data_IF_417700423978
#
_entry.id   IF_417700423978
#
_cell.length_a   1.000
_cell.length_b   1.000
_cell.length_c   1.000
_cell.angle_alpha   90.00
_cell.angle_beta   90.00
_cell.angle_gamma   90.00
#
_symmetry.space_group_name_H-M   'P 1'
#
loop_
_entity.id
_entity.type
_entity.pdbx_description
1 polymer ?
#
# COMPACT_ATOMS: atom_id res chain seq x y z
N UNK A 1 -88.53 43.22 28.34
CA UNK A 1 -89.27 42.23 27.18
C UNK A 1 -88.12 42.37 26.45
N UNK A 2 -88.12 41.12 25.97
CA UNK A 2 -86.95 40.55 24.70
C UNK A 2 -85.61 40.74 24.72
N UNK A 3 -84.62 39.80 24.60
CA UNK A 3 -83.33 39.57 24.25
C UNK A 3 -82.93 39.67 22.37
N UNK A 4 -81.85 40.07 22.22
CA UNK A 4 -80.96 39.50 21.38
C UNK A 4 -80.01 40.81 21.09
N UNK A 5 -78.74 40.18 20.86
CA UNK A 5 -78.37 38.95 20.96
C UNK A 5 -77.20 38.78 19.41
N UNK A 6 -75.90 39.15 19.53
CA UNK A 6 -74.67 38.86 18.95
C UNK A 6 -74.57 39.34 17.72
N UNK A 7 -73.00 39.65 17.19
CA UNK A 7 -72.31 40.37 17.19
C UNK A 7 -71.15 41.22 15.68
N UNK A 8 -70.35 42.34 15.16
CA UNK A 8 -69.57 42.39 14.55
C UNK A 8 -68.56 41.17 13.59
N UNK A 9 -68.73 41.37 12.29
CA UNK A 9 -67.46 40.57 11.67
C UNK A 9 -66.35 41.41 11.68
N UNK A 10 -64.87 40.45 11.97
CA UNK A 10 -63.54 40.82 12.07
C UNK A 10 -63.65 39.99 10.75
N UNK A 11 -63.27 40.16 10.26
CA UNK A 11 -62.16 39.20 9.25
C UNK A 11 -61.24 38.97 9.40
N UNK A 12 -61.00 37.47 9.67
CA UNK A 12 -59.65 37.02 10.13
C UNK A 12 -59.24 36.89 8.84
N UNK A 13 -57.62 37.66 8.49
CA UNK A 13 -56.92 37.10 7.58
C UNK A 13 -56.68 36.24 7.68
N UNK A 14 -56.49 34.63 7.59
CA UNK A 14 -55.65 33.41 7.70
C UNK A 14 -54.47 33.85 6.45
N UNK A 15 -53.87 33.94 7.09
CA UNK A 15 -52.36 33.82 6.42
C UNK A 15 -51.84 32.40 6.61
N UNK A 16 -52.15 31.38 5.73
CA UNK A 16 -51.64 30.35 5.06
C UNK A 16 -49.88 30.29 4.83
N UNK A 17 -49.42 30.71 6.14
CA UNK A 17 -47.94 30.36 5.76
C UNK A 17 -47.79 28.66 5.51
N UNK A 18 -47.85 28.23 3.95
CA UNK A 18 -47.18 27.10 4.04
C UNK A 18 -45.73 27.42 4.40
N UNK A 19 -45.67 27.15 5.67
CA UNK A 19 -44.05 27.01 6.25
C UNK A 19 -43.72 25.33 5.52
N UNK A 20 -42.55 25.42 4.18
CA UNK A 20 -42.22 24.37 4.01
C UNK A 20 -41.95 23.38 4.98
N UNK A 21 -43.02 22.12 5.13
CA UNK A 21 -41.93 21.33 5.70
C UNK A 21 -40.68 20.73 5.66
N UNK A 22 -39.62 21.07 6.13
CA UNK A 22 -38.48 20.30 5.66
C UNK A 22 -38.51 19.14 6.90
N UNK A 23 -38.42 18.25 5.91
CA UNK A 23 -38.29 17.29 6.33
C UNK A 23 -36.80 17.05 7.31
N UNK A 24 -37.79 16.73 8.62
CA UNK A 24 -36.19 16.67 9.47
C UNK A 24 -35.45 15.55 9.13
N UNK A 25 -34.18 15.67 8.74
CA UNK A 25 -33.04 14.92 8.64
C UNK A 25 -32.85 14.90 10.03
N UNK A 26 -32.72 13.91 10.64
CA UNK A 26 -32.76 13.63 11.95
C UNK A 26 -31.33 13.44 11.83
N UNK A 27 -30.32 14.45 12.06
CA UNK A 27 -28.75 14.24 12.10
C UNK A 27 -28.41 13.66 14.02
N UNK A 28 -27.78 13.15 13.88
CA UNK A 28 -27.14 12.50 15.19
C UNK A 28 -26.85 13.81 16.48
N UNK A 29 -27.62 13.04 17.80
CA UNK A 29 -27.29 13.78 18.78
C UNK A 29 -25.99 14.42 18.97
N UNK A 30 -24.92 15.32 19.44
CA UNK A 30 -23.60 15.51 19.42
C UNK A 30 -23.05 16.29 17.88
N UNK A 31 -24.04 15.90 16.71
CA UNK A 31 -23.19 15.58 15.45
C UNK A 31 -23.99 17.26 15.18
N UNK A 32 -22.92 17.57 14.00
CA UNK A 32 -23.55 18.85 12.70
C UNK A 32 -23.62 18.42 11.82
N UNK A 33 -24.75 18.15 11.14
CA UNK A 33 -25.00 18.10 9.82
C UNK A 33 -25.26 19.16 8.70
N UNK A 34 -24.51 19.38 7.85
CA UNK A 34 -24.73 20.03 6.37
C UNK A 34 -24.54 20.07 5.23
N UNK A 35 -25.62 19.64 4.53
CA UNK A 35 -25.54 19.60 3.07
C UNK A 35 -25.64 17.69 3.46
N UNK A 36 -24.48 17.58 2.58
CA UNK A 36 -24.18 15.68 2.93
C UNK A 36 -23.30 15.29 3.67
N UNK A 37 -22.44 16.38 4.26
CA UNK A 37 -21.49 15.96 5.52
C UNK A 37 -22.00 15.88 7.29
N UNK A 38 -21.66 15.16 7.47
CA UNK A 38 -21.64 14.55 8.95
C UNK A 38 -20.72 14.58 9.89
N UNK A 39 -20.64 15.57 10.81
CA UNK A 39 -19.33 15.44 11.43
C UNK A 39 -19.56 15.51 13.20
N UNK A 40 -19.20 14.26 13.29
CA UNK A 40 -18.69 14.50 15.22
C UNK A 40 -17.43 14.73 15.77
N UNK A 41 -17.25 15.36 15.43
CA UNK A 41 -15.30 15.37 15.55
C UNK A 41 -15.65 16.26 17.23
N UNK A 42 -14.70 15.26 17.84
CA UNK A 42 -14.10 15.70 19.42
C UNK A 42 -15.50 15.68 20.33
N UNK A 43 -16.68 15.10 20.11
CA UNK A 43 -17.76 14.54 20.59
C UNK A 43 -17.89 14.14 21.77
N UNK A 44 -16.49 13.31 22.10
CA UNK A 44 -16.06 12.27 23.20
C UNK A 44 -17.75 10.61 23.14
N UNK A 45 -17.47 10.82 21.75
CA UNK A 45 -18.13 9.49 21.18
C UNK A 45 -17.75 7.88 21.86
N UNK A 46 -18.31 7.44 22.55
CA UNK A 46 -17.80 5.97 22.49
C UNK A 46 -18.17 4.68 21.97
N UNK A 47 -19.13 5.44 21.11
CA UNK A 47 -19.90 4.20 20.29
C UNK A 47 -20.06 4.90 19.06
N UNK A 48 -20.41 4.43 17.43
CA UNK A 48 -20.72 5.20 16.62
C UNK A 48 -22.05 5.74 16.80
N UNK A 49 -22.37 6.82 15.96
CA UNK A 49 -23.76 7.93 16.18
C UNK A 49 -24.81 6.91 15.36
N UNK A 50 -26.03 6.88 16.29
CA UNK A 50 -27.25 6.35 15.45
C UNK A 50 -27.76 7.33 14.82
N UNK A 51 -28.38 7.02 13.83
CA UNK A 51 -29.62 7.63 13.21
C UNK A 51 -28.41 8.77 12.01
N UNK A 52 -27.85 8.50 11.73
CA UNK A 52 -26.85 8.68 10.30
C UNK A 52 -27.76 8.94 8.94
N UNK A 53 -28.09 10.22 8.24
CA UNK A 53 -28.76 10.25 7.19
C UNK A 53 -28.12 9.59 5.99
N UNK A 54 -28.69 8.84 5.26
CA UNK A 54 -28.80 7.62 4.30
C UNK A 54 -27.96 8.27 3.22
N UNK A 55 -27.68 9.21 3.06
CA UNK A 55 -27.44 10.19 1.54
C UNK A 55 -26.02 10.89 2.59
N UNK A 56 -25.67 10.72 3.34
CA UNK A 56 -24.36 10.97 4.03
C UNK A 56 -22.89 10.62 2.93
N UNK A 57 -22.28 11.44 2.45
CA UNK A 57 -21.52 10.96 1.87
C UNK A 57 -20.00 11.11 2.26
N UNK A 58 -20.21 12.43 3.69
CA UNK A 58 -18.77 12.83 4.41
C UNK A 58 -19.10 12.48 5.72
N UNK A 59 -18.40 11.39 6.58
CA UNK A 59 -18.59 11.42 7.58
C UNK A 59 -17.32 11.83 8.46
N UNK A 60 -17.35 12.39 8.97
CA UNK A 60 -16.03 12.50 10.24
C UNK A 60 -16.50 12.20 11.40
N UNK A 61 -15.72 11.01 12.08
CA UNK A 61 -15.74 11.13 13.66
C UNK A 61 -14.54 11.17 14.36
N UNK A 62 -13.64 11.60 13.50
CA UNK A 62 -12.35 12.18 14.38
C UNK A 62 -12.51 12.43 15.71
N UNK A 63 -11.40 12.35 16.71
CA UNK A 63 -11.39 12.67 17.78
C UNK A 63 -12.02 12.77 18.83
N UNK A 64 -12.65 11.03 18.85
CA UNK A 64 -13.62 10.82 19.88
C UNK A 64 -12.64 9.51 19.90
N UNK A 65 -13.45 8.39 21.09
CA UNK A 65 -13.26 7.47 21.93
C UNK A 65 -13.76 6.20 21.46
N UNK A 66 -14.17 5.84 19.95
CA UNK A 66 -14.75 4.93 19.09
C UNK A 66 -14.04 3.79 19.34
N UNK A 67 -14.23 2.62 19.48
CA UNK A 67 -13.59 1.23 19.64
C UNK A 67 -13.91 0.06 18.55
N UNK A 68 -15.25 0.60 18.16
CA UNK A 68 -15.82 -0.38 16.85
C UNK A 68 -16.17 0.50 15.86
N UNK A 69 -16.36 -0.22 14.66
CA UNK A 69 -17.19 0.28 13.61
C UNK A 69 -18.76 -0.62 13.50
N UNK A 70 -19.50 -0.48 13.34
CA UNK A 70 -20.77 -1.20 12.68
C UNK A 70 -21.16 -1.58 11.86
N UNK A 71 -20.34 -3.12 11.01
CA UNK A 71 -20.39 -3.61 9.62
C UNK A 71 -22.06 -3.36 9.07
N UNK A 72 -23.07 -3.53 9.75
CA UNK A 72 -24.44 -3.26 9.31
C UNK A 72 -24.63 -1.90 8.75
N UNK A 73 -24.74 -0.90 9.87
CA UNK A 73 -24.86 0.84 10.05
C UNK A 73 -24.28 1.13 9.06
N UNK A 74 -22.64 1.17 8.93
CA UNK A 74 -21.84 1.38 7.94
C UNK A 74 -22.57 0.85 6.62
N UNK A 75 -22.95 0.04 6.46
CA UNK A 75 -23.59 -0.53 4.91
C UNK A 75 -24.81 0.35 4.86
N UNK A 76 -25.64 0.99 5.52
CA UNK A 76 -26.61 1.83 5.15
C UNK A 76 -26.25 3.28 4.24
N UNK A 77 -24.94 3.25 4.43
CA UNK A 77 -24.43 4.63 4.52
C UNK A 77 -23.57 4.20 2.55
N UNK A 78 -24.17 4.09 1.47
CA UNK A 78 -24.19 3.23 0.28
C UNK A 78 -23.54 4.55 -0.44
N UNK A 79 -23.51 5.53 -0.20
CA UNK A 79 -23.31 6.72 -0.86
C UNK A 79 -21.79 7.26 -0.29
N UNK A 80 -21.21 6.66 0.98
CA UNK A 80 -20.64 7.29 1.71
C UNK A 80 -18.81 7.18 0.85
N UNK A 81 -18.53 8.23 0.56
CA UNK A 81 -17.30 8.88 -0.31
C UNK A 81 -16.11 8.82 0.79
N UNK A 82 -16.47 9.65 1.98
CA UNK A 82 -15.15 9.86 2.87
C UNK A 82 -15.49 9.92 4.07
N UNK A 83 -14.80 8.70 4.61
CA UNK A 83 -14.64 8.62 5.78
C UNK A 83 -13.17 8.60 7.16
N UNK A 84 -13.37 9.95 7.70
CA UNK A 84 -12.61 10.05 8.78
C UNK A 84 -12.58 9.76 10.05
N UNK A 85 -12.01 8.91 10.71
CA UNK A 85 -12.06 8.18 12.06
C UNK A 85 -11.00 8.15 12.95
N UNK A 86 -9.92 9.00 12.58
CA UNK A 86 -8.32 9.74 13.26
C UNK A 86 -8.81 9.74 14.66
N UNK A 87 -8.06 9.67 15.08
CA UNK A 87 -7.80 9.56 16.50
C UNK A 87 -8.81 9.23 17.57
N UNK A 88 -9.11 7.87 17.54
CA UNK A 88 -10.02 6.82 18.41
C UNK A 88 -9.58 5.85 18.55
N UNK A 89 -10.21 4.52 19.16
CA UNK A 89 -9.81 3.53 19.85
C UNK A 89 -9.79 2.45 19.23
N UNK A 90 -10.35 2.48 17.84
CA UNK A 90 -10.41 1.05 16.56
C UNK A 90 -9.08 0.55 16.91
N UNK A 91 -9.47 -0.96 16.60
CA UNK A 91 -8.94 -2.46 17.16
C UNK A 91 -8.61 -3.09 15.68
N UNK A 92 -8.52 -4.40 15.90
CA UNK A 92 -8.57 -5.11 14.97
C UNK A 92 -9.89 -5.52 14.09
N UNK A 93 -10.67 -5.24 14.84
CA UNK A 93 -12.10 -5.90 14.13
C UNK A 93 -12.97 -4.89 13.22
N UNK A 94 -11.98 -5.17 11.69
CA UNK A 94 -12.42 -4.32 10.73
C UNK A 94 -12.44 -4.87 9.54
N UNK A 95 -11.92 -6.38 9.91
CA UNK A 95 -12.28 -7.33 8.54
C UNK A 95 -13.74 -7.10 8.52
N UNK A 96 -14.20 -7.22 6.91
CA UNK A 96 -15.57 -7.07 6.68
C UNK A 96 -16.39 -5.79 6.89
N UNK A 97 -15.68 -5.21 7.69
CA UNK A 97 -16.65 -3.53 8.30
C UNK A 97 -17.14 -2.73 6.88
N UNK A 98 -16.15 -2.48 6.03
CA UNK A 98 -16.70 -1.58 5.27
C UNK A 98 -16.95 -2.42 4.02
N UNK A 99 -18.16 -3.50 3.93
CA UNK A 99 -18.68 -4.17 2.71
C UNK A 99 -19.90 -3.72 2.07
N UNK A 100 -20.59 -2.54 2.60
CA UNK A 100 -21.51 -1.66 2.19
C UNK A 100 -21.02 -0.11 1.37
N UNK A 101 -19.84 0.23 2.19
CA UNK A 101 -19.16 1.37 1.41
C UNK A 101 -18.26 1.31 -0.07
N UNK A 102 -18.84 0.86 -0.90
CA UNK A 102 -18.02 0.44 -2.11
C UNK A 102 -17.18 1.82 -2.75
N UNK A 103 -18.32 2.52 -2.74
CA UNK A 103 -17.89 4.36 -3.05
C UNK A 103 -17.07 4.98 -2.15
N UNK A 104 -16.23 4.62 -1.07
CA UNK A 104 -15.60 5.18 -0.34
C UNK A 104 -13.98 5.08 -1.14
N UNK A 105 -13.46 6.73 -1.17
CA UNK A 105 -12.73 7.24 -1.91
C UNK A 105 -11.34 7.42 -0.67
N UNK A 106 -11.73 8.27 0.26
CA UNK A 106 -10.91 8.41 1.45
C UNK A 106 -11.32 7.91 2.77
N UNK A 107 -10.33 7.13 3.17
CA UNK A 107 -10.25 6.23 4.73
C UNK A 107 -9.04 7.11 5.63
N UNK A 108 -9.21 7.69 6.40
CA UNK A 108 -8.19 7.95 7.49
C UNK A 108 -8.42 7.15 8.85
N UNK A 109 -7.84 6.05 9.15
CA UNK A 109 -7.63 5.49 10.46
C UNK A 109 -6.50 5.99 11.20
N UNK A 110 -5.78 7.28 10.91
CA UNK A 110 -4.91 7.53 11.89
C UNK A 110 -5.17 7.39 13.71
N UNK A 111 -3.87 7.33 13.83
CA UNK A 111 -4.04 7.70 15.59
C UNK A 111 -5.41 6.72 16.12
N UNK A 112 -4.80 5.19 16.03
CA UNK A 112 -6.06 4.16 16.34
C UNK A 112 -5.36 3.55 16.67
N UNK A 113 -5.71 2.43 17.10
CA UNK A 113 -4.96 1.31 18.02
C UNK A 113 -5.09 -0.19 17.12
N UNK A 114 -5.05 -0.42 15.86
CA UNK A 114 -4.85 -1.21 14.92
C UNK A 114 -3.18 -1.66 15.37
N UNK A 115 -3.67 -3.50 15.16
CA UNK A 115 -2.15 -4.02 15.31
C UNK A 115 -2.10 -5.05 13.72
N UNK A 116 -2.79 -5.20 13.24
CA UNK A 116 -2.51 -6.10 11.81
C UNK A 116 -3.52 -5.50 10.94
N UNK A 117 -3.27 -5.32 9.25
CA UNK A 117 -4.62 -5.38 8.49
C UNK A 117 -4.58 -6.70 7.80
N UNK A 118 -5.22 -7.43 7.28
CA UNK A 118 -5.67 -8.60 6.92
C UNK A 118 -5.97 -8.53 5.07
N UNK A 119 -6.11 -9.22 4.10
CA UNK A 119 -6.89 -9.11 3.01
C UNK A 119 -7.60 -8.66 3.10
N UNK A 120 -8.78 -9.16 4.45
CA UNK A 120 -10.63 -9.18 4.30
C UNK A 120 -10.84 -7.31 4.98
N UNK A 121 -9.67 -6.65 5.47
CA UNK A 121 -10.01 -5.56 6.05
C UNK A 121 -10.34 -4.50 4.93
N UNK A 122 -9.75 -4.29 3.81
CA UNK A 122 -10.17 -3.13 3.13
C UNK A 122 -10.35 -3.75 1.22
N UNK A 123 -10.83 -5.45 1.51
CA UNK A 123 -11.39 -6.14 -0.19
C UNK A 123 -12.28 -5.24 -0.85
N UNK A 124 -13.12 -5.11 -0.05
CA UNK A 124 -14.66 -4.00 -0.87
C UNK A 124 -14.67 -2.81 -0.85
N UNK A 125 -13.59 -2.13 -0.46
CA UNK A 125 -12.75 -0.68 -0.91
C UNK A 125 -12.40 -0.82 -2.38
N UNK A 126 -13.26 -0.74 -3.43
CA UNK A 126 -12.80 -0.81 -4.67
C UNK A 126 -12.84 0.46 -5.37
N UNK A 127 -12.93 1.58 -4.59
CA UNK A 127 -13.00 3.05 -5.64
C UNK A 127 -11.83 3.68 -4.30
N UNK A 128 -11.44 2.74 -3.57
CA UNK A 128 -10.16 3.56 -2.32
C UNK A 128 -9.17 4.76 -2.78
N UNK A 129 -8.61 5.19 -2.56
CA UNK A 129 -7.65 6.25 -3.59
C UNK A 129 -6.85 6.62 -2.52
N UNK A 130 -7.51 7.00 -0.95
CA UNK A 130 -6.58 7.46 -0.19
C UNK A 130 -6.76 6.93 1.15
N UNK A 131 -5.41 5.67 1.73
CA UNK A 131 -6.06 5.69 2.72
C UNK A 131 -4.58 5.20 3.65
N UNK A 132 -5.05 5.98 4.68
CA UNK A 132 -4.43 6.37 5.88
C UNK A 132 -4.28 5.23 7.21
N UNK A 133 -3.37 4.86 7.77
CA UNK A 133 -3.30 4.18 8.70
C UNK A 133 -2.32 4.39 9.56
N UNK A 134 -1.07 5.27 9.68
CA UNK A 134 -0.25 6.15 10.51
C UNK A 134 -0.57 6.44 11.71
N UNK A 135 0.35 6.84 12.78
CA UNK A 135 0.11 6.45 14.34
C UNK A 135 -0.44 5.61 14.66
N UNK A 136 -0.51 4.41 14.33
CA UNK A 136 -0.66 2.95 14.62
C UNK A 136 0.77 2.28 15.51
N UNK A 137 1.21 2.59 16.79
CA UNK A 137 2.04 2.11 16.74
C UNK A 137 2.15 0.40 17.10
N UNK A 138 1.25 -0.83 17.12
CA UNK A 138 0.96 -1.66 17.32
C UNK A 138 0.79 -2.32 16.21
N UNK A 139 0.78 -1.35 15.07
CA UNK A 139 0.67 -1.58 13.69
C UNK A 139 2.41 -2.29 13.58
N UNK A 140 2.21 -4.41 13.52
CA UNK A 140 3.49 -5.26 13.10
C UNK A 140 2.90 -5.78 11.80
N UNK A 141 1.69 -6.11 11.21
CA UNK A 141 1.74 -6.84 10.59
C UNK A 141 0.53 -6.12 9.36
N UNK A 142 0.65 -6.28 8.02
CA UNK A 142 -0.15 -5.93 6.54
C UNK A 142 0.61 -6.89 6.21
N UNK A 143 -0.72 -7.91 5.65
CA UNK A 143 -0.80 -9.29 4.68
C UNK A 143 -1.00 -8.97 3.82
N UNK A 144 0.47 -9.75 2.57
CA UNK A 144 1.11 -9.70 1.47
C UNK A 144 -0.18 -9.42 0.17
N UNK A 145 -1.55 -9.50 0.60
CA UNK A 145 -2.44 -9.50 -0.53
C UNK A 145 -3.44 -8.30 0.14
N UNK A 146 -2.96 -7.93 1.31
CA UNK A 146 -4.25 -6.44 1.90
C UNK A 146 -4.44 -5.99 1.20
N UNK A 147 -3.64 -5.22 0.03
CA UNK A 147 -4.43 -4.32 -0.44
C UNK A 147 -4.74 -4.59 -2.14
N UNK A 148 -4.73 -6.19 -2.44
CA UNK A 148 -4.20 -6.85 -4.03
C UNK A 148 -5.94 -6.09 -4.65
N UNK A 149 -7.01 -6.00 -4.18
CA UNK A 149 -8.49 -5.47 -5.06
C UNK A 149 -8.62 -3.86 -4.73
N UNK A 150 -7.33 -2.98 -4.11
CA UNK A 150 -7.32 -1.40 -4.08
C UNK A 150 -6.45 -0.69 -5.15
N UNK A 151 -7.26 -1.41 -6.94
CA UNK A 151 -6.16 -1.39 -7.77
C UNK A 151 -6.56 0.48 -8.20
N UNK A 152 -7.20 1.53 -7.17
CA UNK A 152 -7.45 2.57 -7.51
C UNK A 152 -6.35 3.05 -6.40
N UNK A 153 -5.88 2.56 -5.43
CA UNK A 153 -5.20 3.28 -4.52
C UNK A 153 -3.75 3.94 -4.47
N UNK A 154 -3.56 5.52 -4.92
CA UNK A 154 -2.80 6.44 -5.06
C UNK A 154 -2.07 7.03 -3.52
N UNK A 155 -2.75 6.93 -2.56
CA UNK A 155 -2.05 7.70 -1.00
C UNK A 155 -2.01 6.07 -0.32
N UNK A 156 -1.43 6.09 0.36
CA UNK A 156 -1.32 5.18 1.63
C UNK A 156 0.03 5.36 2.57
N UNK A 157 -0.55 5.71 3.17
CA UNK A 157 0.35 6.43 4.93
C UNK A 157 0.31 5.08 5.68
N UNK A 158 1.43 4.60 6.53
CA UNK A 158 1.67 3.32 7.02
C UNK A 158 2.50 4.03 8.12
N UNK A 159 3.16 4.93 8.35
CA UNK A 159 4.17 5.62 8.44
C UNK A 159 4.07 5.82 10.09
N UNK A 160 5.28 5.51 11.19
CA UNK A 160 5.05 6.12 13.18
C UNK A 160 4.12 4.70 13.10
N UNK A 161 4.46 3.45 12.18
CA UNK A 161 3.54 2.47 13.09
C UNK A 161 4.77 1.07 13.60
N UNK A 162 4.17 -0.07 14.40
CA UNK A 162 5.45 -1.34 14.58
C UNK A 162 6.14 -2.07 13.66
N UNK A 163 5.89 -1.74 12.05
CA UNK A 163 6.22 -2.63 10.91
C UNK A 163 7.71 -2.76 11.06
N UNK A 164 8.20 -4.13 11.41
CA UNK A 164 9.27 -4.36 10.88
C UNK A 164 9.95 -4.94 9.50
N UNK A 165 8.61 -5.49 8.85
CA UNK A 165 9.25 -5.69 7.44
C UNK A 165 7.75 -5.27 6.84
N UNK A 166 7.21 -5.26 5.43
CA UNK A 166 6.70 -5.31 4.43
C UNK A 166 6.92 -5.92 2.95
N UNK A 167 6.16 -6.45 2.17
CA UNK A 167 6.88 -7.30 1.52
C UNK A 167 6.25 -6.74 0.23
N UNK A 168 7.39 -7.18 -1.27
CA UNK A 168 7.56 -5.80 -2.05
C UNK A 168 5.80 -6.21 -2.60
N UNK A 169 5.51 -7.03 -3.26
CA UNK A 169 4.17 -7.56 -3.79
C UNK A 169 3.42 -6.71 -3.20
N UNK A 170 3.15 -6.56 -2.18
CA UNK A 170 2.46 -5.58 -1.84
C UNK A 170 1.64 -4.59 -1.89
N UNK A 171 2.91 -3.78 -2.47
CA UNK A 171 2.97 -2.43 -2.77
C UNK A 171 3.07 -2.25 -4.12
N UNK A 172 3.87 -3.24 -4.86
CA UNK A 172 4.61 -3.04 -6.23
C UNK A 172 3.59 -3.59 -7.24
N UNK A 173 2.58 -4.39 -6.68
CA UNK A 173 1.28 -4.57 -7.48
C UNK A 173 -0.19 -3.90 -7.61
N UNK A 174 -0.18 -2.40 -7.16
CA UNK A 174 -0.38 -1.18 -7.11
C UNK A 174 -0.26 -0.21 -8.51
N UNK A 175 -1.13 -0.41 -9.18
CA UNK A 175 -0.83 0.78 -10.53
C UNK A 175 -0.87 2.25 -10.36
N UNK A 176 -1.24 2.90 -9.21
CA UNK A 176 -2.12 3.62 -9.31
C UNK A 176 -0.88 4.43 -8.02
N UNK A 177 -0.90 3.94 -7.20
CA UNK A 177 0.45 4.25 -5.91
C UNK A 177 1.36 5.31 -6.68
N UNK A 178 0.95 6.49 -5.85
CA UNK A 178 2.39 7.71 -6.16
C UNK A 178 2.14 8.23 -4.97
N UNK A 179 2.23 7.74 -3.57
CA UNK A 179 2.61 8.29 -2.35
C UNK A 179 2.66 6.95 -1.66
N UNK A 180 3.44 7.18 -0.72
CA UNK A 180 3.81 5.88 0.07
C UNK A 180 4.41 5.77 1.62
N UNK A 181 4.28 6.80 2.60
CA UNK A 181 4.66 6.81 3.62
C UNK A 181 5.01 5.40 4.67
N UNK A 182 6.16 5.93 4.52
CA UNK A 182 6.95 4.32 5.57
C UNK A 182 8.17 4.98 6.83
N UNK A 183 8.04 6.37 7.10
CA UNK A 183 8.83 6.69 8.10
C UNK A 183 8.88 6.33 9.51
N UNK A 184 9.51 6.41 10.41
CA UNK A 184 9.53 6.04 11.65
C UNK A 184 9.10 4.69 12.14
N UNK A 185 9.19 3.50 11.35
CA UNK A 185 8.79 2.26 11.82
C UNK A 185 9.90 1.54 11.94
N UNK A 186 9.80 0.53 12.57
CA UNK A 186 11.24 -0.61 13.35
C UNK A 186 11.66 -1.42 12.26
N UNK A 187 12.12 -0.96 10.56
CA UNK A 187 12.36 -2.23 9.79
C UNK A 187 13.48 -2.78 9.89
N UNK A 188 13.36 -4.08 9.70
CA UNK A 188 14.57 -5.24 9.98
C UNK A 188 14.96 -5.54 8.80
N UNK A 189 16.52 -4.58 8.53
CA UNK A 189 16.82 -4.70 7.07
C UNK A 189 17.69 -6.58 6.98
N UNK A 190 17.36 -7.05 6.69
CA UNK A 190 17.78 -8.47 6.31
C UNK A 190 17.82 -8.63 4.70
N UNK A 191 18.26 -10.18 4.37
CA UNK A 191 18.17 -9.82 3.12
C UNK A 191 16.65 -10.50 2.50
N UNK A 192 15.88 -10.99 3.16
CA UNK A 192 14.38 -10.72 2.15
C UNK A 192 14.31 -9.31 2.24
N UNK A 193 14.34 -8.20 3.27
CA UNK A 193 13.98 -6.84 2.73
C UNK A 193 14.42 -6.06 1.61
N UNK A 194 15.93 -7.18 1.10
CA UNK A 194 16.48 -6.43 0.11
C UNK A 194 15.55 -6.14 -0.95
N UNK A 195 14.91 -6.88 -1.32
CA UNK A 195 13.96 -7.14 -2.66
C UNK A 195 13.07 -5.91 -2.72
N UNK A 196 12.61 -5.42 -1.66
CA UNK A 196 11.69 -4.00 -0.57
C UNK A 196 12.65 -2.83 -1.41
N UNK A 197 13.79 -2.77 -0.52
CA UNK A 197 14.59 -1.70 -0.45
C UNK A 197 15.13 -1.06 -1.82
N UNK A 198 15.16 -2.53 -3.03
CA UNK A 198 15.74 -2.01 -4.18
C UNK A 198 14.62 -1.56 -5.31
N UNK A 199 13.17 -2.01 -4.68
CA UNK A 199 11.97 -1.82 -5.73
C UNK A 199 11.99 -0.11 -5.38
N UNK A 200 12.51 -0.07 -3.80
CA UNK A 200 12.16 1.46 -3.36
C UNK A 200 13.51 2.80 -3.86
N UNK A 201 14.22 2.46 -4.18
CA UNK A 201 14.90 2.92 -4.95
C UNK A 201 14.77 2.91 -6.23
N UNK A 202 14.42 2.44 -7.37
CA UNK A 202 14.27 2.05 -8.60
C UNK A 202 12.92 2.82 -9.21
N UNK A 203 11.61 3.28 -7.95
CA UNK A 203 10.49 3.12 -8.33
C UNK A 203 10.22 4.81 -8.47
N UNK A 204 9.09 5.38 -9.41
CA UNK A 204 9.43 6.19 -9.32
C UNK A 204 8.15 7.03 -8.23
N UNK A 205 7.89 6.64 -7.16
CA UNK A 205 6.94 6.68 -6.06
C UNK A 205 7.57 7.65 -5.18
N UNK A 206 6.62 8.95 -4.48
CA UNK A 206 6.99 9.76 -3.42
C UNK A 206 6.85 9.10 -2.33
N UNK A 207 8.25 8.97 -1.59
CA UNK A 207 8.50 8.60 0.02
C UNK A 207 8.71 10.22 0.96
N UNK A 208 7.56 10.38 1.98
CA UNK A 208 7.80 12.00 2.32
C UNK A 208 8.76 11.31 3.73
N UNK A 209 8.94 12.14 4.16
CA UNK A 209 10.24 11.59 4.78
C UNK A 209 11.29 10.71 4.97
N UNK A 210 11.76 10.94 3.51
CA UNK A 210 12.90 9.58 3.14
C UNK A 210 13.69 9.91 4.24
N UNK A 211 14.40 10.64 4.70
CA UNK A 211 15.32 10.74 5.48
C UNK A 211 15.12 9.87 6.83
N UNK A 212 13.51 9.63 7.16
CA UNK A 212 13.29 8.97 8.88
C UNK A 212 12.99 7.37 8.32
N UNK A 213 13.22 7.00 6.98
CA UNK A 213 13.01 5.44 6.36
C UNK A 213 14.29 4.79 6.66
N UNK A 214 14.87 4.64 8.08
CA UNK A 214 15.77 4.02 8.25
C UNK A 214 16.09 2.62 9.10
N UNK A 215 17.22 1.92 8.97
CA UNK A 215 16.87 -0.04 9.28
C UNK A 215 16.94 0.78 11.47
N UNK A 216 15.93 -0.57 12.14
CA UNK A 216 15.98 -0.68 13.18
C UNK A 216 16.97 -1.45 13.33
N UNK A 217 16.75 -2.70 12.99
CA UNK A 217 17.52 -4.08 12.88
C UNK A 217 17.92 -4.59 11.79
N UNK A 218 19.76 -5.09 11.82
CA UNK A 218 20.31 -5.26 12.66
C UNK A 218 21.20 -4.22 13.22
N UNK A 219 21.42 -4.65 14.52
CA UNK A 219 22.44 -3.34 15.22
C UNK A 219 23.16 -2.69 14.19
N UNK A 220 24.31 -3.72 13.14
CA UNK A 220 25.14 -2.89 12.51
C UNK A 220 24.60 -1.75 10.94
N UNK A 221 23.15 -2.04 11.01
CA UNK A 221 23.06 -1.32 9.99
C UNK A 221 21.38 -0.14 10.62
N UNK A 222 21.74 -0.27 11.91
CA UNK A 222 20.24 0.76 12.36
C UNK A 222 21.10 2.57 12.25
N UNK A 223 19.93 3.10 12.11
CA UNK A 223 19.94 3.96 11.55
C UNK A 223 20.42 4.57 10.52
N UNK A 224 20.91 3.79 9.70
CA UNK A 224 21.37 3.74 8.05
C UNK A 224 20.19 4.54 7.75
N UNK A 225 20.32 5.04 6.39
CA UNK A 225 19.46 5.43 5.08
C UNK A 225 19.22 4.16 3.84
N UNK A 226 17.94 3.96 3.46
CA UNK A 226 17.82 2.59 2.51
C UNK A 226 18.72 2.60 1.28
N UNK A 227 19.25 3.61 0.62
CA UNK A 227 20.51 3.73 -0.24
C UNK A 227 21.72 3.09 0.08
N UNK A 228 21.81 3.25 1.27
CA UNK A 228 23.20 2.99 2.09
C UNK A 228 23.12 1.85 2.59
N UNK A 229 22.21 1.25 3.03
CA UNK A 229 21.61 0.23 3.27
C UNK A 229 21.67 -1.23 1.97
N UNK A 230 20.88 -0.62 1.00
CA UNK A 230 20.84 -1.69 -0.08
C UNK A 230 22.52 -2.46 -0.70
N UNK A 231 23.18 -1.11 -0.48
CA UNK A 231 24.64 -1.77 -1.05
C UNK A 231 25.61 -2.65 0.06
N UNK A 232 25.26 -2.35 1.38
CA UNK A 232 25.67 -3.18 1.93
C UNK A 232 24.94 -4.79 2.27
N UNK A 233 23.48 -4.45 2.10
CA UNK A 233 22.71 -5.51 1.35
C UNK A 233 22.78 -6.94 0.44
N UNK A 234 23.17 -5.30 -0.84
CA UNK A 234 23.69 -6.89 -1.85
C UNK A 234 25.31 -7.18 -1.45
N UNK A 235 25.87 -6.56 -1.73
CA UNK A 235 27.00 -7.26 -1.00
C UNK A 235 27.10 -8.63 0.34
N UNK A 236 26.19 -8.29 1.06
CA UNK A 236 25.74 -9.22 2.13
C UNK A 236 25.21 -10.30 1.54
N UNK A 237 24.11 -10.24 0.66
CA UNK A 237 23.02 -11.42 0.30
C UNK A 237 23.46 -11.87 -1.40
N UNK A 238 23.71 -10.88 -1.57
CA UNK A 238 23.71 -11.36 -3.85
C UNK A 238 25.06 -11.83 -4.13
N UNK A 239 26.29 -11.21 -3.49
CA UNK A 239 27.38 -11.72 -3.45
C UNK A 239 28.31 -13.16 -2.78
N UNK A 240 27.39 -13.66 -2.39
CA UNK A 240 27.95 -15.28 -2.23
C UNK A 240 27.75 -15.71 -3.17
N UNK A 241 28.74 -15.60 -4.11
CA UNK A 241 29.52 -17.03 -4.55
C UNK A 241 30.12 -17.33 -3.75
N UNK A 242 29.92 -18.84 -3.06
CA UNK A 242 31.00 -19.73 -2.27
C UNK A 242 32.51 -19.58 -3.15
N UNK A 243 33.13 -19.36 -2.02
CA UNK A 243 34.36 -19.94 -2.66
C UNK A 243 34.83 -20.70 -3.46
N UNK A 244 33.87 -21.97 -3.16
CA UNK A 244 33.81 -23.09 -4.29
C UNK A 244 33.02 -22.63 -5.45
N UNK A 245 32.28 -21.79 -5.77
CA UNK A 245 32.15 -21.14 -6.91
C UNK A 245 32.95 -20.00 -7.97
N UNK A 246 33.70 -19.64 -6.98
CA UNK A 246 35.35 -18.94 -7.61
C UNK A 246 36.25 -20.24 -7.93
N UNK A 247 36.40 -21.02 -6.84
CA UNK A 247 37.59 -22.05 -7.49
C UNK A 247 36.92 -22.82 -8.87
N UNK A 248 35.70 -23.23 -9.00
CA UNK A 248 34.89 -24.17 -9.99
C UNK A 248 35.12 -22.87 -11.48
N UNK A 249 34.69 -21.89 -11.18
CA UNK A 249 34.66 -20.85 -11.89
C UNK A 249 36.44 -20.70 -12.78
N UNK A 250 37.09 -20.82 -11.97
CA UNK A 250 38.74 -20.60 -11.79
C UNK A 250 38.75 -21.91 -12.91
N UNK A 251 38.42 -22.89 -12.44
CA UNK A 251 38.59 -24.61 -12.56
C UNK A 251 38.24 -24.61 -14.12
N UNK A 252 37.02 -24.01 -14.58
CA UNK A 252 36.27 -24.45 -16.15
C UNK A 252 37.49 -23.16 -16.82
N UNK A 253 37.34 -22.18 -16.65
CA UNK A 253 37.85 -20.86 -17.24
C UNK A 253 39.73 -21.59 -17.65
N UNK A 254 40.41 -22.33 -16.85
CA UNK A 254 41.40 -23.24 -16.90
C UNK A 254 41.28 -24.26 -18.04
N UNK A 255 40.07 -25.23 -18.15
CA UNK A 255 40.18 -26.79 -18.57
C UNK A 255 39.36 -25.94 -20.18
N UNK A 256 38.62 -24.56 -19.93
CA UNK A 256 37.92 -24.13 -21.83
C UNK A 256 39.91 -23.40 -22.30
N UNK A 257 40.26 -23.25 -21.31
CA UNK A 257 41.71 -22.50 -22.30
C UNK A 257 42.55 -23.50 -23.28
N UNK A 258 42.95 -24.44 -22.09
CA UNK A 258 44.19 -25.33 -22.21
C UNK A 258 43.17 -26.21 -23.46
N UNK A 259 41.42 -26.44 -23.38
CA UNK A 259 41.51 -27.47 -24.59
C UNK A 259 41.29 -26.62 -25.42
N UNK A 260 41.03 -25.66 -25.95
CA UNK A 260 41.16 -24.26 -26.99
C UNK A 260 42.12 -24.37 -27.35
N UNK A 261 43.50 -24.06 -26.87
CA UNK A 261 44.78 -24.31 -26.69
C UNK A 261 44.63 -25.21 -27.57
N UNK A 262 45.05 -26.57 -26.99
CA UNK A 262 45.36 -27.81 -28.00
C UNK A 262 44.43 -28.54 -29.22
N UNK A 263 43.01 -27.44 -29.01
CA UNK A 263 42.80 -27.74 -30.75
C UNK A 263 42.82 -26.84 -31.54
N UNK A 264 43.69 -25.64 -31.28
CA UNK A 264 44.16 -24.72 -32.16
C UNK A 264 45.69 -25.40 -32.45
N UNK A 265 46.31 -26.31 -31.72
CA UNK A 265 47.94 -26.43 -31.73
C UNK A 265 47.29 -27.75 -32.95
N UNK A 266 46.62 -28.79 -32.36
CA UNK A 266 45.97 -30.18 -33.22
C UNK A 266 45.77 -29.47 -34.99
N UNK A 267 44.96 -28.70 -34.62
CA UNK A 267 43.94 -27.84 -36.36
C UNK A 267 45.92 -27.65 -36.82
N UNK A 268 46.37 -26.81 -36.44
CA UNK A 268 47.88 -26.10 -36.71
C UNK A 268 48.71 -27.52 -37.50
N UNK A 269 48.74 -28.36 -37.15
CA UNK A 269 49.57 -29.42 -37.17
C UNK A 269 48.77 -30.35 -38.25
N UNK A 270 46.98 -30.68 -38.23
CA UNK A 270 46.86 -31.18 -39.63
C UNK A 270 46.43 -29.57 -40.56
N UNK A 271 46.93 -28.90 -40.82
CA UNK A 271 46.71 -28.03 -41.89
C UNK A 271 48.90 -27.99 -42.31
N UNK A 272 49.38 -28.69 -42.01
CA UNK A 272 50.71 -28.35 -42.14
C UNK A 272 50.91 -29.47 -42.88
N UNK A 273 50.30 -31.05 -41.90
CA UNK A 273 50.36 -32.21 -42.35
C UNK A 273 49.83 -31.97 -44.29
N UNK A 274 48.73 -31.47 -43.97
CA UNK A 274 47.38 -31.45 -45.19
C UNK A 274 48.78 -30.61 -46.73
N UNK A 275 49.21 -29.61 -46.27
CA UNK A 275 49.88 -28.53 -46.91
C UNK A 275 51.10 -29.47 -47.62
N UNK A 276 51.64 -30.73 -46.65
CA UNK A 276 53.12 -31.25 -47.18
C UNK A 276 52.55 -32.37 -48.15
N UNK A 277 51.41 -32.62 -47.82
CA UNK A 277 50.98 -34.08 -48.71
C UNK A 277 50.45 -33.51 -50.21
N UNK A 278 49.79 -32.29 -50.47
CA UNK A 278 48.90 -31.63 -51.46
C UNK A 278 50.57 -31.61 -52.01
N UNK A 279 51.37 -30.61 -51.32
CA UNK A 279 52.52 -29.99 -52.15
C UNK A 279 53.27 -31.11 -52.94
N UNK A 280 53.04 -32.48 -52.17
CA UNK A 280 54.06 -34.11 -52.80
C UNK A 280 53.08 -34.49 -53.79
N UNK A 281 51.80 -34.62 -54.09
CA UNK A 281 50.92 -34.82 -54.81
C UNK A 281 51.25 -33.93 -56.14
N UNK A 282 51.28 -32.75 -55.96
CA UNK A 282 51.65 -31.83 -56.92
C UNK A 282 52.57 -32.00 -57.54
N UNK A 283 53.70 -32.33 -56.59
CA UNK A 283 54.89 -32.57 -57.35
C UNK A 283 54.98 -34.09 -58.16
N UNK A 284 54.53 -34.51 -57.28
CA UNK A 284 54.16 -36.40 -57.86
C UNK A 284 53.13 -36.24 -59.49
N UNK A 285 52.23 -35.00 -59.31
CA UNK A 285 51.55 -35.12 -60.84
C UNK A 285 52.37 -34.28 -62.05
N UNK A 286 53.05 -33.28 -61.10
CA UNK A 286 53.88 -32.45 -62.47
C UNK A 286 55.49 -33.75 -62.46
N UNK A 287 55.61 -34.64 -62.54
CA UNK A 287 56.70 -35.35 -62.64
C UNK A 287 56.40 -36.85 -63.56
N UNK A 288 55.01 -36.88 -63.98
CA UNK A 288 54.08 -37.50 -65.02
C UNK A 288 53.89 -36.99 -66.07
N UNK A 289 54.11 -35.67 -65.99
CA UNK A 289 53.53 -34.90 -67.59
C UNK A 289 54.61 -34.60 -68.59
#
# INVERSE_FOLDING_TARGET
MSLSGRPRPLSLVFLLGMGMASENIHCPSRCSCQYLEVNCTGRQLREFPAAIPLDTRQLILAANNVSYLPAVELSFLADLVYLDCRKNLLGDDLDFTFIGVAKLVYLDLSFNNLTQVTFSTFSHLLSLVVLKISDNPNLVVIEKDAFANNTWLRHLDVSRTGLTFLDTSTVRDLPNLRFLGLSDNLWHCNCSFLDFITWMTETNIHFPDADNITCYTPEGLRAMKMPAVEAQLHFNCLTQLYKQDYIFLCLIGFCIFFAGTGAAWLAGICAVIYEVHTSKREEEEEEDT
#
